data_IF_490533515110
#
_entry.id   IF_490533515110
#
_cell.length_a   1.000
_cell.length_b   1.000
_cell.length_c   1.000
_cell.angle_alpha   90.00
_cell.angle_beta   90.00
_cell.angle_gamma   90.00
#
_symmetry.space_group_name_H-M   'P 1'
#
loop_
_entity.id
_entity.type
_entity.pdbx_description
1 polymer ?
#
# COMPACT_ATOMS: atom_id res chain seq x y z
N UNK A 1 -48.44 4.74 -5.15
CA UNK A 1 -47.93 5.67 -6.09
C UNK A 1 -47.94 5.77 -7.04
N UNK A 2 -48.09 7.54 -8.03
CA UNK A 2 -48.04 7.77 -9.71
C UNK A 2 -46.64 7.92 -10.07
N UNK A 3 -45.95 6.72 -10.57
CA UNK A 3 -44.58 6.87 -10.73
C UNK A 3 -44.67 7.64 -11.93
N UNK A 4 -45.78 7.66 -13.00
CA UNK A 4 -46.13 8.27 -14.00
C UNK A 4 -45.21 9.55 -13.56
N UNK A 5 -45.73 10.36 -12.54
CA UNK A 5 -45.13 11.81 -12.42
C UNK A 5 -43.75 12.26 -12.26
N UNK A 6 -43.08 10.77 -11.98
CA UNK A 6 -41.48 10.83 -11.51
C UNK A 6 -40.83 10.53 -13.28
N UNK A 7 -41.49 9.54 -13.84
CA UNK A 7 -40.74 9.12 -14.80
C UNK A 7 -40.67 9.82 -16.23
N UNK A 8 -42.07 11.11 -15.99
CA UNK A 8 -42.44 12.13 -17.30
C UNK A 8 -41.38 13.42 -16.21
N UNK A 9 -40.90 13.56 -15.95
CA UNK A 9 -39.98 14.71 -15.38
C UNK A 9 -38.09 14.53 -15.02
N UNK A 10 -37.49 14.37 -16.06
CA UNK A 10 -36.27 14.30 -16.24
C UNK A 10 -35.46 14.74 -14.91
N UNK A 11 -35.88 16.23 -14.42
CA UNK A 11 -35.12 16.64 -13.02
C UNK A 11 -35.41 16.05 -11.91
N UNK A 12 -36.70 15.57 -11.61
CA UNK A 12 -37.25 14.80 -10.30
C UNK A 12 -36.71 13.37 -10.61
N UNK A 13 -36.71 13.12 -11.61
CA UNK A 13 -35.63 11.16 -11.62
C UNK A 13 -34.29 11.54 -11.59
N UNK A 14 -33.70 12.77 -11.55
CA UNK A 14 -32.40 12.29 -11.91
C UNK A 14 -32.07 12.95 -10.38
N UNK A 15 -32.97 13.60 -9.59
CA UNK A 15 -32.95 13.94 -7.97
C UNK A 15 -32.99 12.49 -7.43
N UNK A 16 -34.03 11.73 -7.34
CA UNK A 16 -34.10 10.82 -6.85
C UNK A 16 -33.35 9.60 -7.16
N UNK A 17 -32.74 9.73 -8.18
CA UNK A 17 -31.48 8.80 -8.63
C UNK A 17 -30.35 9.06 -7.51
N UNK A 18 -30.07 9.91 -7.43
CA UNK A 18 -28.72 10.89 -6.59
C UNK A 18 -29.29 10.15 -5.22
N UNK A 19 -30.40 10.91 -4.49
CA UNK A 19 -30.89 10.42 -3.41
C UNK A 19 -30.83 8.68 -3.16
N UNK A 20 -31.28 8.02 -4.05
CA UNK A 20 -31.24 6.29 -3.80
C UNK A 20 -29.52 6.20 -3.91
N UNK A 21 -29.10 6.33 -4.85
CA UNK A 21 -27.51 5.72 -5.02
C UNK A 21 -26.65 6.26 -3.60
N UNK A 22 -27.11 7.08 -3.02
CA UNK A 22 -26.02 8.12 -1.77
C UNK A 22 -26.36 7.25 -0.42
N UNK A 23 -27.76 7.18 -0.51
CA UNK A 23 -27.72 5.53 0.74
C UNK A 23 -26.42 4.50 0.47
N UNK A 24 -25.81 3.95 -0.33
CA UNK A 24 -25.11 3.28 0.13
C UNK A 24 -23.77 3.54 0.32
N UNK A 25 -23.20 4.64 -0.66
CA UNK A 25 -21.90 5.15 0.36
C UNK A 25 -22.24 5.68 1.62
N UNK A 26 -23.01 6.23 2.18
CA UNK A 26 -23.68 6.89 3.35
C UNK A 26 -23.42 5.75 4.32
N UNK A 27 -23.99 4.66 3.86
CA UNK A 27 -23.92 3.56 4.46
C UNK A 27 -22.73 2.61 4.94
N UNK A 28 -22.45 2.63 3.78
CA UNK A 28 -21.21 1.48 3.73
C UNK A 28 -19.78 2.40 4.32
N UNK A 29 -19.56 3.67 3.46
CA UNK A 29 -18.25 4.80 3.99
C UNK A 29 -18.33 5.08 5.39
N UNK A 30 -19.61 5.90 5.15
CA UNK A 30 -19.43 7.15 6.55
C UNK A 30 -19.08 6.46 8.14
N UNK A 31 -19.63 5.02 8.25
CA UNK A 31 -19.23 4.88 9.84
C UNK A 31 -18.02 4.57 9.87
N UNK A 32 -17.21 3.93 8.61
CA UNK A 32 -15.66 3.77 8.53
C UNK A 32 -15.00 4.64 9.24
N UNK A 33 -15.39 6.32 9.04
CA UNK A 33 -14.67 7.23 9.64
C UNK A 33 -14.82 7.16 11.07
N UNK A 34 -15.31 6.73 11.62
CA UNK A 34 -15.74 6.63 13.05
C UNK A 34 -15.64 5.14 14.18
N UNK A 35 -15.31 3.86 13.08
CA UNK A 35 -14.90 2.62 13.58
C UNK A 35 -13.46 2.57 13.97
N UNK A 36 -13.36 2.66 15.15
CA UNK A 36 -11.73 2.62 16.05
C UNK A 36 -11.01 1.48 15.57
N UNK A 37 -11.66 0.14 14.78
CA UNK A 37 -10.69 -1.00 14.45
C UNK A 37 -10.39 -0.58 12.71
N UNK A 38 -10.61 0.19 12.27
CA UNK A 38 -10.30 0.80 11.27
C UNK A 38 -9.42 2.50 11.21
N UNK A 39 -9.43 2.84 11.95
CA UNK A 39 -8.82 4.42 11.99
C UNK A 39 -7.84 4.23 13.42
N UNK A 40 -7.70 3.33 14.29
CA UNK A 40 -6.37 3.13 15.06
C UNK A 40 -5.19 2.42 14.65
N UNK A 41 -4.15 2.41 14.46
CA UNK A 41 -3.09 1.68 14.22
C UNK A 41 -2.64 0.91 15.17
N UNK A 42 -2.02 -0.41 15.04
CA UNK A 42 -1.54 -1.06 16.14
C UNK A 42 -0.38 -0.27 16.74
N UNK A 43 0.25 -0.84 17.87
CA UNK A 43 0.54 0.03 19.03
C UNK A 43 2.46 -0.47 18.72
N UNK A 44 2.27 -1.00 18.00
CA UNK A 44 3.95 -1.55 17.18
C UNK A 44 3.90 -1.28 15.70
N UNK A 45 2.94 -0.24 15.23
CA UNK A 45 3.05 0.23 13.83
C UNK A 45 3.79 1.25 13.48
N UNK A 46 5.12 1.88 13.00
CA UNK A 46 5.97 2.55 12.57
C UNK A 46 5.64 3.23 11.86
N UNK A 47 6.05 4.81 11.14
CA UNK A 47 5.80 4.96 9.83
C UNK A 47 6.98 4.74 8.90
N UNK A 48 6.96 4.50 7.89
CA UNK A 48 7.93 4.51 6.77
C UNK A 48 8.97 5.20 7.20
N UNK A 49 10.43 4.38 6.84
CA UNK A 49 11.62 5.81 7.03
C UNK A 49 11.00 6.23 5.23
N UNK A 50 12.26 7.38 5.23
CA UNK A 50 11.93 7.78 4.20
C UNK A 50 12.30 6.92 2.50
N UNK A 51 13.18 6.13 2.99
CA UNK A 51 13.33 5.36 1.71
C UNK A 51 12.77 4.02 1.63
N UNK A 52 11.73 3.61 2.82
CA UNK A 52 10.62 2.66 2.59
C UNK A 52 9.92 3.46 1.87
N UNK A 53 9.34 4.42 2.14
CA UNK A 53 8.17 5.61 1.28
C UNK A 53 8.61 6.05 -0.01
N UNK A 54 10.16 5.82 -0.36
CA UNK A 54 10.15 5.96 -1.90
C UNK A 54 10.22 4.68 -2.39
N UNK A 55 10.11 3.50 -1.95
CA UNK A 55 10.22 1.59 -2.32
C UNK A 55 8.60 1.79 -2.33
N UNK A 56 7.39 2.52 -1.73
CA UNK A 56 6.90 2.10 -1.80
C UNK A 56 5.84 2.67 -2.64
N UNK A 57 6.69 3.83 -3.13
CA UNK A 57 5.93 4.67 -4.38
C UNK A 57 6.48 3.93 -5.66
N UNK A 58 7.62 3.34 -5.38
CA UNK A 58 7.97 2.72 -6.48
C UNK A 58 7.32 1.29 -6.54
N UNK A 59 6.98 0.74 -6.12
CA UNK A 59 5.77 -0.09 -5.70
C UNK A 59 4.36 -0.24 -6.49
N UNK A 60 3.85 0.98 -6.15
CA UNK A 60 3.12 1.65 -7.02
C UNK A 60 3.09 2.06 -8.30
N UNK A 61 4.25 2.56 -8.83
CA UNK A 61 4.90 2.82 -10.03
C UNK A 61 4.71 1.64 -10.61
N UNK A 62 5.52 0.73 -10.04
CA UNK A 62 5.83 -0.44 -11.52
C UNK A 62 4.68 -1.63 -11.19
N UNK A 63 3.51 -1.35 -10.61
CA UNK A 63 2.00 -1.59 -11.08
C UNK A 63 2.47 -3.19 -9.92
N UNK A 64 3.33 -3.17 -9.17
CA UNK A 64 3.26 -4.65 -8.21
C UNK A 64 1.84 -5.15 -7.80
N UNK A 65 1.44 -4.35 -7.15
CA UNK A 65 0.10 -4.58 -6.52
C UNK A 65 -1.11 -5.40 -7.51
N UNK A 66 -1.06 -5.89 -8.94
CA UNK A 66 -1.71 -5.81 -9.90
C UNK A 66 -1.31 -7.85 -9.82
N UNK A 67 -0.23 -7.76 -9.52
CA UNK A 67 0.30 -9.65 -9.30
C UNK A 67 0.09 -9.74 -8.18
N UNK A 68 0.67 -8.84 -7.04
CA UNK A 68 0.52 -9.37 -5.65
C UNK A 68 -0.02 -8.65 -4.61
N UNK A 69 -0.89 -9.29 -3.70
CA UNK A 69 -1.58 -8.80 -2.85
C UNK A 69 -1.11 -8.31 -1.21
N UNK A 70 -1.39 -7.52 -0.63
CA UNK A 70 -0.78 -7.13 0.42
C UNK A 70 -2.06 -7.31 1.78
N UNK A 71 -2.54 -8.64 1.62
CA UNK A 71 -3.94 -8.81 2.44
C UNK A 71 -4.10 -9.75 2.67
N UNK A 72 -3.41 -10.85 3.95
CA UNK A 72 -3.96 -11.92 4.40
C UNK A 72 -5.17 -12.23 4.51
N UNK A 73 -5.80 -13.15 4.55
CA UNK A 73 -7.06 -13.42 4.95
C UNK A 73 -7.04 -14.39 5.96
N UNK A 74 -8.11 -14.48 6.80
CA UNK A 74 -8.36 -15.18 8.40
C UNK A 74 -8.44 -16.97 7.88
N UNK A 75 -8.73 -17.63 6.73
CA UNK A 75 -8.31 -18.69 6.73
C UNK A 75 -6.75 -19.74 7.07
N UNK A 76 -7.07 -20.74 7.81
CA UNK A 76 -5.95 -21.34 7.89
C UNK A 76 -4.77 -21.81 7.01
N UNK A 77 -5.05 -22.32 5.80
CA UNK A 77 -4.43 -22.28 4.44
C UNK A 77 -3.72 -20.70 3.97
N UNK A 78 -3.97 -19.98 4.44
CA UNK A 78 -3.64 -18.30 4.46
C UNK A 78 -2.16 -18.07 5.21
N UNK A 79 -2.87 -18.29 6.53
CA UNK A 79 -2.11 -18.28 7.73
C UNK A 79 -1.00 -18.98 7.76
N UNK A 80 -1.02 -20.75 7.69
CA UNK A 80 -0.03 -21.72 7.05
C UNK A 80 0.85 -21.42 5.67
N UNK A 81 1.11 -20.13 5.12
CA UNK A 81 1.30 -20.27 3.73
C UNK A 81 2.21 -18.85 3.86
N UNK A 82 1.59 -17.77 4.53
CA UNK A 82 1.89 -16.29 4.44
C UNK A 82 2.32 -15.39 5.68
N UNK A 83 1.47 -16.28 7.31
CA UNK A 83 2.07 -15.30 8.68
C UNK A 83 0.70 -15.12 8.67
N UNK A 84 0.77 -14.74 10.04
CA UNK A 84 -0.62 -13.91 10.78
C UNK A 84 -1.33 -13.65 9.43
N UNK A 85 -2.92 -13.72 9.54
CA UNK A 85 -3.79 -12.56 9.04
C UNK A 85 -3.66 -11.21 9.11
N UNK A 86 -4.23 -10.39 8.16
CA UNK A 86 -3.89 -8.75 7.48
C UNK A 86 -4.95 -8.53 9.18
N UNK A 87 -4.81 -7.26 9.07
CA UNK A 87 -5.32 -6.59 10.34
C UNK A 87 -5.39 -5.21 9.83
N UNK A 88 -6.94 -4.04 10.00
CA UNK A 88 -6.80 -3.13 9.55
C UNK A 88 -6.14 -2.10 10.36
N UNK A 89 -5.73 -1.99 11.40
CA UNK A 89 -4.64 -1.32 12.14
C UNK A 89 -3.44 -1.48 11.55
N UNK A 90 -2.88 -2.30 10.53
CA UNK A 90 -1.57 -2.29 9.71
C UNK A 90 -1.58 -1.74 8.67
N UNK A 91 -2.92 -1.20 8.66
CA UNK A 91 -2.78 -0.54 7.15
C UNK A 91 -3.63 1.10 6.83
N UNK A 92 -3.56 1.74 8.47
CA UNK A 92 -4.01 3.07 8.31
C UNK A 92 -3.42 4.06 8.12
N UNK A 93 -2.15 3.78 7.87
CA UNK A 93 -0.96 5.20 7.08
C UNK A 93 -1.20 4.41 5.46
N UNK A 94 -1.32 3.99 4.94
CA UNK A 94 -1.99 3.31 3.56
C UNK A 94 -2.10 4.41 2.39
N UNK A 95 -1.41 5.36 2.37
CA UNK A 95 -2.09 6.20 1.53
C UNK A 95 -1.91 6.05 -0.09
N UNK A 96 -2.20 5.34 -1.34
CA UNK A 96 -3.72 4.64 -1.29
C UNK A 96 -3.27 3.40 -0.60
N UNK A 97 -4.13 2.51 -0.40
CA UNK A 97 -4.28 1.15 0.63
C UNK A 97 -3.87 0.37 -0.80
N UNK A 98 -2.59 -0.83 -0.39
CA UNK A 98 -1.79 -1.37 -1.05
C UNK A 98 -2.42 -3.19 -1.36
N UNK A 99 -3.75 -3.07 -0.65
CA UNK A 99 -3.92 -4.98 -0.97
C UNK A 99 -3.73 -5.54 -1.62
N UNK A 100 -4.53 -5.32 -2.78
CA UNK A 100 -4.35 -5.93 -3.99
C UNK A 100 -5.65 -6.41 -4.35
N UNK A 101 -5.87 -7.35 -4.99
CA UNK A 101 -7.33 -7.71 -5.57
C UNK A 101 -7.18 -8.83 -6.86
N UNK A 102 -5.62 -9.23 -7.04
CA UNK A 102 -5.07 -10.37 -7.71
C UNK A 102 -3.96 -11.04 -7.09
N UNK A 103 -3.38 -12.22 -7.44
CA UNK A 103 -2.47 -13.30 -6.90
C UNK A 103 -1.97 -14.03 -8.04
N UNK A 104 -1.22 -13.55 -8.97
CA UNK A 104 -0.25 -14.00 -9.92
C UNK A 104 0.73 -14.24 -9.23
N UNK A 105 1.60 -13.43 -8.61
CA UNK A 105 2.11 -13.95 -7.34
C UNK A 105 1.73 -13.96 -6.25
N UNK A 106 2.88 -14.63 -5.09
CA UNK A 106 2.40 -14.52 -3.66
C UNK A 106 2.26 -13.35 -3.05
N UNK A 107 1.35 -13.24 -1.62
CA UNK A 107 0.81 -12.27 -1.25
C UNK A 107 2.48 -12.01 -0.66
N UNK A 108 2.16 -10.67 -0.59
CA UNK A 108 3.56 -10.36 0.00
C UNK A 108 3.56 -9.03 1.43
N UNK A 109 2.32 -9.30 2.22
CA UNK A 109 2.07 -8.83 3.58
C UNK A 109 2.83 -8.94 4.42
N UNK A 110 4.01 -10.19 4.77
CA UNK A 110 4.18 -10.46 5.42
C UNK A 110 5.73 -10.79 4.92
N UNK A 111 6.37 -10.33 3.81
CA UNK A 111 7.88 -10.80 2.83
C UNK A 111 8.98 -10.71 3.51
N UNK A 112 8.53 -9.20 4.94
CA UNK A 112 9.86 -8.76 5.38
C UNK A 112 10.30 -9.56 6.44
N UNK A 113 11.83 -9.73 6.33
CA UNK A 113 12.66 -10.93 6.70
C UNK A 113 12.44 -12.28 6.36
N UNK A 114 11.36 -12.67 5.60
CA UNK A 114 11.04 -14.04 4.83
C UNK A 114 12.55 -14.17 3.92
N UNK A 115 13.27 -13.13 3.00
CA UNK A 115 14.09 -13.15 2.55
C UNK A 115 15.18 -12.19 2.64
N UNK A 116 16.36 -12.63 2.41
CA UNK A 116 17.58 -11.73 2.46
C UNK A 116 17.56 -10.51 1.02
N UNK A 117 18.19 -9.17 1.40
CA UNK A 117 18.32 -8.22 0.43
C UNK A 117 18.32 -8.86 -0.42
N UNK A 118 19.66 -9.57 -0.94
CA UNK A 118 20.49 -9.53 -2.03
C UNK A 118 19.54 -10.76 -2.72
N UNK A 119 18.77 -11.55 -1.95
CA UNK A 119 17.91 -12.49 -2.79
C UNK A 119 16.61 -11.54 -3.34
N UNK A 120 16.37 -10.58 -2.71
CA UNK A 120 14.80 -9.59 -3.46
C UNK A 120 16.29 -9.06 -4.82
N UNK A 121 17.42 -7.92 -4.28
CA UNK A 121 18.09 -7.84 -5.51
C UNK A 121 17.65 -8.74 -7.09
N UNK A 122 18.24 -10.14 -6.70
CA UNK A 122 18.45 -10.76 -7.62
C UNK A 122 17.11 -11.30 -8.33
N UNK A 123 15.95 -11.41 -7.38
CA UNK A 123 15.07 -11.75 -8.19
C UNK A 123 14.30 -10.67 -8.77
N UNK A 124 14.57 -9.20 -8.42
CA UNK A 124 13.81 -8.37 -9.18
C UNK A 124 14.60 -8.11 -10.54
N UNK A 125 15.91 -8.12 -10.38
CA UNK A 125 16.99 -8.34 -11.85
C UNK A 125 16.23 -8.92 -12.71
N UNK A 126 16.39 -10.06 -12.26
CA UNK A 126 15.64 -11.53 -12.97
C UNK A 126 15.28 -12.33 -12.18
N UNK A 127 13.68 -12.14 -12.10
CA UNK A 127 12.94 -13.68 -11.36
C UNK A 127 13.39 -14.97 -11.77
N UNK A 128 13.71 -14.91 -13.13
CA UNK A 128 13.95 -16.39 -13.47
C UNK A 128 15.37 -17.00 -13.21
N UNK A 129 16.01 -16.45 -12.24
CA UNK A 129 17.94 -16.51 -11.99
C UNK A 129 17.74 -17.31 -10.92
N UNK A 130 16.65 -17.25 -10.01
CA UNK A 130 16.38 -17.65 -8.51
C UNK A 130 15.14 -18.49 -8.73
N UNK A 131 13.76 -17.55 -9.40
CA UNK A 131 12.84 -19.06 -9.97
C UNK A 131 12.61 -18.99 -11.28
N UNK A 132 13.13 -20.27 -11.58
CA UNK A 132 12.63 -20.33 -13.24
C UNK A 132 11.59 -20.58 -13.75
N UNK A 133 10.64 -20.87 -12.79
CA UNK A 133 9.03 -20.82 -13.09
C UNK A 133 8.08 -19.81 -13.22
N UNK A 134 9.12 -18.56 -12.89
CA UNK A 134 8.18 -17.06 -12.68
C UNK A 134 7.87 -16.51 -14.04
N UNK A 135 6.63 -16.26 -13.72
CA UNK A 135 5.99 -15.15 -14.36
C UNK A 135 5.90 -13.86 -14.47
N UNK A 136 7.11 -13.48 -13.44
CA UNK A 136 7.27 -12.02 -13.02
C UNK A 136 7.96 -11.61 -14.24
N UNK A 137 7.94 -9.78 -14.21
CA UNK A 137 8.89 -9.33 -15.34
C UNK A 137 10.16 -9.14 -14.42
N UNK A 138 10.78 -8.72 -15.39
CA UNK A 138 12.40 -8.26 -14.59
C UNK A 138 12.41 -7.11 -14.49
N UNK A 139 12.86 -6.24 -14.07
CA UNK A 139 12.66 -4.98 -13.46
C UNK A 139 14.48 -4.40 -13.11
N UNK A 140 15.29 -4.65 -14.26
CA UNK A 140 16.74 -3.91 -13.89
C UNK A 140 16.70 -2.98 -14.15
N UNK A 141 16.02 -2.00 -14.39
CA UNK A 141 16.05 -0.51 -14.39
C UNK A 141 15.92 -0.18 -13.11
N UNK A 142 15.75 -0.76 -12.03
CA UNK A 142 15.85 0.18 -10.79
C UNK A 142 17.07 -0.06 -9.66
N UNK A 143 18.20 -1.03 -10.73
CA UNK A 143 19.19 -0.69 -10.29
C UNK A 143 20.58 0.45 -10.59
N UNK A 144 19.97 0.76 -12.00
CA UNK A 144 20.18 2.01 -12.61
C UNK A 144 19.76 3.20 -12.10
N UNK A 145 18.21 3.30 -11.77
CA UNK A 145 18.05 4.76 -11.33
C UNK A 145 18.05 5.02 -10.15
N UNK A 146 18.84 6.33 -9.62
CA UNK A 146 19.24 6.90 -8.71
C UNK A 146 18.23 7.64 -8.14
N UNK A 147 17.89 7.87 -6.62
CA UNK A 147 17.27 8.66 -6.29
C UNK A 147 17.64 10.07 -6.11
N UNK A 148 16.99 11.00 -6.21
CA UNK A 148 17.59 12.29 -5.69
C UNK A 148 17.37 12.95 -4.43
N UNK A 149 16.53 12.25 -3.55
CA UNK A 149 15.24 12.18 -2.69
C UNK A 149 14.68 14.04 -2.43
N UNK A 150 14.47 14.74 -3.37
CA UNK A 150 14.46 15.81 -3.58
C UNK A 150 12.93 16.14 -3.06
N UNK A 151 12.08 15.27 -3.22
CA UNK A 151 10.43 15.26 -2.76
C UNK A 151 9.83 14.84 -1.62
N UNK A 152 11.23 13.72 -1.07
CA UNK A 152 11.22 12.86 0.19
C UNK A 152 10.72 13.67 1.36
N UNK A 153 11.53 15.16 1.71
CA UNK A 153 10.48 15.48 2.72
C UNK A 153 9.35 16.53 2.65
N UNK A 154 8.96 16.62 1.61
CA UNK A 154 7.60 17.27 0.93
C UNK A 154 6.72 16.13 1.38
N UNK A 155 6.87 15.06 0.81
CA UNK A 155 6.27 13.75 0.91
C UNK A 155 6.01 13.35 2.41
N UNK A 156 7.04 13.44 3.29
CA UNK A 156 6.63 13.06 4.49
C UNK A 156 5.73 14.26 5.51
N UNK A 157 5.94 15.50 5.16
CA UNK A 157 5.12 16.40 5.37
C UNK A 157 3.96 15.85 5.11
N UNK A 158 3.56 15.75 3.68
CA UNK A 158 2.25 15.45 3.18
C UNK A 158 1.44 14.73 4.36
N UNK A 159 2.20 13.59 4.63
CA UNK A 159 1.59 12.01 5.43
C UNK A 159 1.49 12.71 7.21
N UNK A 160 2.56 13.43 7.27
CA UNK A 160 2.09 14.59 8.66
C UNK A 160 1.09 15.32 8.73
N UNK A 161 1.16 16.42 8.06
CA UNK A 161 -0.04 17.18 7.59
C UNK A 161 -1.39 16.83 7.55
N UNK A 162 -1.90 15.71 6.94
CA UNK A 162 -3.15 15.18 5.85
C UNK A 162 -3.33 14.41 6.18
N UNK A 163 -2.90 13.27 7.00
CA UNK A 163 -3.15 11.75 6.98
C UNK A 163 -2.38 11.14 8.10
N UNK A 164 -2.14 12.05 9.49
CA UNK A 164 -1.83 11.93 10.70
C UNK A 164 -1.10 10.52 11.03
N UNK A 165 -0.06 10.71 10.01
CA UNK A 165 1.14 9.94 10.32
C UNK A 165 2.03 10.56 11.38
N UNK A 166 2.96 10.13 12.62
CA UNK A 166 3.45 10.78 13.45
C UNK A 166 4.98 10.67 13.05
N UNK A 167 5.25 11.31 12.12
CA UNK A 167 6.98 11.80 11.57
C UNK A 167 7.19 12.84 12.60
N UNK A 168 8.11 12.92 12.65
CA UNK A 168 8.75 14.13 13.79
C UNK A 168 9.59 15.26 12.29
N UNK A 169 9.88 16.87 13.00
CA UNK A 169 10.34 17.11 11.87
C UNK A 169 12.15 16.76 11.79
N UNK A 170 12.68 15.96 12.66
CA UNK A 170 13.79 15.04 12.27
C UNK A 170 13.54 14.31 11.15
N UNK A 171 12.71 13.56 11.11
CA UNK A 171 12.30 12.63 10.11
C UNK A 171 12.24 13.27 8.64
N UNK A 172 11.44 14.75 9.20
CA UNK A 172 11.17 15.14 7.31
C UNK A 172 12.39 15.87 6.97
N UNK A 173 13.13 16.39 8.04
CA UNK A 173 14.65 17.34 8.08
C UNK A 173 15.65 16.44 7.29
N UNK A 174 15.84 14.93 7.93
CA UNK A 174 16.61 13.79 7.42
C UNK A 174 16.33 13.32 6.15
N UNK A 175 15.29 13.40 5.53
CA UNK A 175 14.88 12.39 4.44
C UNK A 175 15.19 12.40 3.39
N UNK A 176 15.61 13.42 2.85
CA UNK A 176 16.58 14.23 1.44
C UNK A 176 17.79 12.81 1.95
N UNK A 177 18.91 13.32 2.76
CA UNK A 177 19.45 12.72 3.01
C UNK A 177 19.61 11.08 3.33
N UNK A 178 18.75 10.79 3.85
CA UNK A 178 18.81 9.43 4.29
C UNK A 178 18.01 8.75 2.51
N UNK A 179 17.69 9.43 1.26
CA UNK A 179 17.40 8.77 0.40
C UNK A 179 18.42 9.33 -0.79
N UNK A 180 19.03 9.85 -1.20
CA UNK A 180 20.08 10.68 -1.94
C UNK A 180 21.06 9.46 -2.25
N UNK A 181 20.95 9.45 -3.89
CA UNK A 181 22.46 8.45 -3.92
C UNK A 181 21.71 6.50 -4.21
N UNK A 182 20.42 6.33 -2.78
CA UNK A 182 20.21 4.86 -2.95
C UNK A 182 19.67 4.80 -4.53
N UNK A 183 19.89 3.79 -4.82
CA UNK A 183 19.12 2.96 -6.04
C UNK A 183 17.43 2.93 -5.78
N UNK A 184 16.87 2.86 -6.76
CA UNK A 184 15.25 2.57 -6.92
C UNK A 184 15.39 1.16 -6.43
N UNK A 185 16.15 0.16 -6.67
CA UNK A 185 16.39 -1.21 -6.26
C UNK A 185 16.79 -1.05 -4.80
N UNK A 186 17.50 -0.06 -4.22
CA UNK A 186 17.24 -0.13 -2.82
C UNK A 186 15.98 0.00 -1.94
N UNK A 187 15.53 1.26 -2.55
CA UNK A 187 14.14 1.81 -2.03
C UNK A 187 13.12 0.43 -1.74
N UNK A 188 13.25 -0.02 -3.34
CA UNK A 188 12.10 -1.48 -3.60
C UNK A 188 12.38 -2.34 -2.47
N UNK A 189 13.80 -2.62 -2.21
CA UNK A 189 14.02 -4.04 -0.94
C UNK A 189 13.79 -3.18 0.08
N UNK A 190 13.65 -2.21 0.12
CA UNK A 190 13.83 -1.43 2.22
C UNK A 190 12.29 -1.57 2.47
N UNK A 191 10.87 -1.26 1.07
CA UNK A 191 9.91 -1.03 1.21
C UNK A 191 9.04 -2.80 1.96
N UNK A 192 9.90 -3.55 0.87
CA UNK A 192 9.51 -5.16 0.80
C UNK A 192 9.85 -5.90 2.45
N UNK A 193 11.01 -5.15 2.98
CA UNK A 193 11.28 -5.93 4.31
C UNK A 193 10.89 -4.79 5.01
N UNK A 194 10.53 -4.41 4.99
CA UNK A 194 9.13 -3.56 5.85
C UNK A 194 7.71 -3.99 6.26
N UNK A 195 7.39 -4.83 5.06
CA UNK A 195 6.31 -5.14 5.11
C UNK A 195 5.92 -6.49 6.18
N UNK A 196 4.59 -6.36 6.97
CA UNK A 196 4.50 -7.25 8.04
C UNK A 196 5.45 -6.65 9.44
N UNK A 197 5.90 -5.76 9.90
CA UNK A 197 6.86 -5.56 10.54
C UNK A 197 6.14 -5.15 11.67
N UNK A 198 5.06 -4.73 12.04
CA UNK A 198 4.08 -4.30 13.19
C UNK A 198 3.31 -5.46 13.68
N UNK A 199 3.34 -6.80 13.32
CA UNK A 199 2.98 -7.95 13.78
C UNK A 199 4.76 -8.89 14.39
N UNK A 200 5.63 -8.43 14.16
CA UNK A 200 6.88 -9.12 14.67
C UNK A 200 7.43 -9.11 15.96
#
# INVERSE_FOLDING_TARGET
>A
MKHELIEKNIGLLAIFIVIAISFGAMVEITPLFWQKDTTEPLDTLRPYTALEMEGRDIYMRENCVVCHSQMIRPFRAETERYGAYSVAGESVWEHPFLWGSKRTGPDLARVGGRYSDDWHRAHLLDPRSVVPESNMPAFPWLAENVLDGSESAKKLSIFKNYFDVPYTDADIAGAEAAVKGKTELDALVAYLQSLGHALK
#
